data_IF_106086758117
#
_entry.id   IF_106086758117
#
_cell.length_a   1.000
_cell.length_b   1.000
_cell.length_c   1.000
_cell.angle_alpha   90.00
_cell.angle_beta   90.00
_cell.angle_gamma   90.00
#
_symmetry.space_group_name_H-M   'P 1'
#
loop_
_entity.id
_entity.type
_entity.pdbx_description
1 polymer ?
#
# COMPACT_ATOMS: atom_id res chain seq x y z
N UNK A 1 35.66 -85.09 22.85
CA UNK A 1 34.59 -85.51 23.02
C UNK A 1 33.48 -84.13 23.08
N UNK A 2 33.20 -83.32 22.21
CA UNK A 2 32.17 -82.28 22.54
C UNK A 2 31.92 -81.75 21.64
N UNK A 3 30.60 -82.21 20.14
CA UNK A 3 30.69 -80.67 18.94
C UNK A 3 30.05 -79.56 19.08
N UNK A 4 31.06 -78.37 18.35
CA UNK A 4 30.34 -77.62 18.41
C UNK A 4 29.20 -77.14 17.17
N UNK A 5 28.49 -76.76 17.12
CA UNK A 5 27.41 -76.60 16.17
C UNK A 5 27.62 -75.15 15.46
N UNK A 6 27.81 -74.71 14.06
CA UNK A 6 28.38 -73.62 13.92
C UNK A 6 26.53 -73.21 12.98
N UNK A 7 26.69 -72.05 13.76
CA UNK A 7 24.76 -71.38 13.16
C UNK A 7 25.19 -70.51 12.59
N UNK A 8 25.26 -70.14 11.46
CA UNK A 8 25.23 -69.36 10.00
C UNK A 8 23.86 -68.71 9.98
N UNK A 9 23.96 -67.51 10.79
CA UNK A 9 22.67 -66.41 10.48
C UNK A 9 22.99 -65.61 9.16
N UNK A 10 22.14 -66.15 8.41
CA UNK A 10 21.68 -64.93 6.90
C UNK A 10 21.06 -64.16 7.30
N UNK A 11 21.80 -62.64 6.84
CA UNK A 11 21.34 -61.85 7.17
C UNK A 11 20.63 -61.30 5.88
N UNK A 12 19.09 -61.23 6.13
CA UNK A 12 18.31 -60.98 5.06
C UNK A 12 18.23 -59.21 4.81
N UNK A 13 18.76 -58.73 3.78
CA UNK A 13 18.75 -57.25 3.66
C UNK A 13 17.59 -56.46 3.47
N UNK A 14 16.79 -56.52 3.88
CA UNK A 14 15.60 -55.48 3.76
C UNK A 14 15.88 -53.99 3.21
N UNK A 15 16.03 -54.22 1.44
CA UNK A 15 15.97 -53.15 1.39
C UNK A 15 14.25 -52.17 1.08
N UNK A 16 14.09 -51.53 2.30
CA UNK A 16 13.08 -50.36 2.28
C UNK A 16 13.52 -49.22 1.90
N UNK A 17 12.91 -49.60 0.23
CA UNK A 17 13.02 -48.42 -0.59
C UNK A 17 11.93 -47.23 0.18
N UNK A 18 12.58 -46.37 0.02
CA UNK A 18 11.58 -44.58 0.69
C UNK A 18 11.66 -44.23 -0.61
N UNK A 19 10.55 -44.44 -1.21
CA UNK A 19 9.99 -43.68 -2.05
C UNK A 19 9.68 -42.43 -1.50
N UNK A 20 10.38 -41.60 -1.31
CA UNK A 20 10.55 -39.65 -1.49
C UNK A 20 9.20 -39.29 -2.24
N UNK A 21 8.40 -39.53 -1.92
CA UNK A 21 7.26 -38.73 -2.91
C UNK A 21 7.03 -37.72 -3.00
N UNK A 22 8.04 -36.63 -3.03
CA UNK A 22 7.88 -35.05 -3.62
C UNK A 22 6.02 -34.84 -3.76
N UNK A 23 6.09 -34.55 -2.34
CA UNK A 23 4.75 -33.61 -2.32
C UNK A 23 4.57 -32.55 -2.58
N UNK A 24 4.57 -32.55 -4.11
CA UNK A 24 4.22 -31.43 -4.93
C UNK A 24 3.05 -30.56 -3.88
N UNK A 25 3.66 -29.82 -2.81
CA UNK A 25 2.55 -29.11 -1.80
C UNK A 25 1.33 -28.55 -3.12
N UNK A 26 -0.25 -28.87 -3.63
CA UNK A 26 -0.81 -28.68 -4.19
C UNK A 26 -1.07 -27.23 -3.75
N UNK A 27 -0.63 -25.68 -4.64
CA UNK A 27 -1.26 -24.67 -4.25
C UNK A 27 -2.45 -24.53 -4.28
N UNK A 28 -2.64 -23.80 -3.30
CA UNK A 28 -4.63 -23.75 -2.88
C UNK A 28 -4.73 -23.11 -4.17
N UNK A 29 -5.80 -23.29 -4.56
CA UNK A 29 -6.98 -23.59 -5.58
C UNK A 29 -6.74 -21.85 -5.56
N UNK A 30 -6.75 -21.09 -6.19
CA UNK A 30 -6.37 -19.07 -6.60
C UNK A 30 -7.60 -18.80 -6.82
N UNK A 31 -8.04 -17.04 -6.15
CA UNK A 31 -9.26 -16.78 -6.01
C UNK A 31 -9.98 -16.70 -7.54
N UNK A 32 -10.94 -17.35 -7.68
CA UNK A 32 -12.01 -17.56 -8.96
C UNK A 32 -11.97 -16.19 -9.44
N UNK A 33 -11.56 -15.36 -9.43
CA UNK A 33 -11.55 -13.78 -9.91
C UNK A 33 -10.49 -13.50 -10.52
N UNK A 34 -9.98 -12.26 -11.14
CA UNK A 34 -9.20 -11.75 -11.29
C UNK A 34 -8.03 -11.87 -10.31
N UNK A 35 -6.67 -12.34 -11.13
CA UNK A 35 -5.83 -12.28 -9.96
C UNK A 35 -4.90 -11.07 -10.11
N UNK A 36 -4.28 -10.96 -9.03
CA UNK A 36 -3.48 -9.38 -8.68
C UNK A 36 -1.95 -9.78 -9.78
N UNK A 37 -1.33 -9.07 -10.16
CA UNK A 37 0.07 -8.97 -10.08
C UNK A 37 1.10 -9.49 -9.52
N UNK A 38 1.78 -10.31 -8.69
CA UNK A 38 2.67 -10.99 -8.26
C UNK A 38 4.26 -10.51 -8.54
N UNK A 39 5.11 -10.31 -7.93
CA UNK A 39 6.13 -9.77 -8.05
C UNK A 39 7.06 -10.92 -9.20
N UNK A 40 7.70 -10.43 -9.86
CA UNK A 40 8.09 -11.26 -11.24
C UNK A 40 7.13 -11.23 -12.25
N UNK A 41 6.23 -10.94 -12.58
CA UNK A 41 5.29 -10.54 -13.18
C UNK A 41 5.66 -9.90 -14.39
N UNK A 42 5.62 -9.98 -15.69
CA UNK A 42 5.89 -9.00 -16.48
C UNK A 42 4.82 -8.15 -16.59
N UNK A 43 5.90 -6.57 -16.81
CA UNK A 43 4.99 -5.75 -17.13
C UNK A 43 4.17 -5.51 -18.22
N UNK A 44 3.00 -5.04 -18.31
CA UNK A 44 2.64 -4.85 -19.69
C UNK A 44 1.92 -6.23 -20.00
N UNK A 45 1.86 -7.07 -19.48
CA UNK A 45 0.88 -8.32 -19.45
C UNK A 45 -0.58 -8.08 -18.76
N UNK A 46 -1.50 -8.53 -19.20
CA UNK A 46 -3.03 -8.59 -17.88
C UNK A 46 -3.36 -9.32 -16.75
N UNK A 47 -3.37 -8.81 -15.82
CA UNK A 47 -3.75 -9.53 -14.84
C UNK A 47 -4.58 -10.69 -15.05
N UNK A 48 -5.66 -10.54 -15.72
CA UNK A 48 -6.77 -11.83 -15.83
C UNK A 48 -6.40 -11.97 -17.55
N UNK A 49 -5.81 -12.75 -17.82
CA UNK A 49 -6.27 -12.89 -19.33
C UNK A 49 -7.41 -13.84 -19.19
N UNK A 50 -7.72 -13.38 -20.39
CA UNK A 50 -9.09 -13.86 -21.05
C UNK A 50 -9.01 -15.74 -20.84
N UNK A 51 -10.03 -16.15 -21.14
CA UNK A 51 -10.29 -17.85 -20.73
C UNK A 51 -9.57 -18.48 -22.20
N UNK A 52 -9.98 -17.68 -23.14
CA UNK A 52 -9.50 -18.13 -24.40
C UNK A 52 -7.87 -18.08 -24.24
N UNK A 53 -6.86 -17.28 -23.34
CA UNK A 53 -5.70 -17.11 -23.79
C UNK A 53 -5.55 -15.80 -23.89
N UNK A 54 -6.33 -14.89 -24.67
CA UNK A 54 -6.45 -13.72 -25.61
C UNK A 54 -5.23 -12.92 -24.53
N UNK A 55 -4.85 -11.92 -25.32
CA UNK A 55 -4.12 -11.03 -24.31
C UNK A 55 -4.70 -9.53 -24.43
N UNK A 56 -4.71 -8.99 -23.32
CA UNK A 56 -5.38 -7.86 -23.32
C UNK A 56 -4.32 -6.68 -22.76
N UNK A 57 -3.81 -5.62 -24.13
CA UNK A 57 -3.00 -4.73 -23.33
C UNK A 57 -3.29 -3.82 -21.79
N UNK A 58 -2.52 -3.49 -21.30
CA UNK A 58 -2.96 -2.13 -20.66
C UNK A 58 -3.68 -1.09 -21.31
N UNK A 59 -4.05 -0.20 -20.47
CA UNK A 59 -5.29 0.89 -21.62
C UNK A 59 -4.18 1.88 -21.96
N UNK A 60 -3.93 2.45 -23.64
CA UNK A 60 -2.94 3.45 -24.28
C UNK A 60 -2.68 4.78 -23.63
N UNK A 61 -3.67 4.89 -22.46
CA UNK A 61 -3.06 6.44 -21.71
C UNK A 61 -2.27 6.21 -20.43
N UNK A 62 -2.15 4.85 -20.73
CA UNK A 62 -1.62 4.56 -19.29
C UNK A 62 0.35 4.53 -19.24
N UNK A 63 1.16 4.71 -19.10
CA UNK A 63 2.66 4.59 -19.12
C UNK A 63 2.92 4.42 -17.44
N UNK A 64 4.08 3.13 -17.61
CA UNK A 64 4.87 2.11 -16.82
C UNK A 64 6.42 2.70 -16.64
N UNK A 65 6.48 3.15 -15.63
CA UNK A 65 8.07 3.48 -14.73
C UNK A 65 8.68 2.34 -13.72
N UNK A 66 9.65 1.72 -13.72
CA UNK A 66 10.72 1.35 -12.93
C UNK A 66 11.17 2.59 -12.20
N UNK A 67 12.29 2.58 -11.06
CA UNK A 67 13.13 3.18 -10.27
C UNK A 67 12.50 3.41 -8.80
N UNK A 68 11.70 2.45 -8.33
CA UNK A 68 11.37 2.76 -7.09
C UNK A 68 11.25 1.32 -6.49
N UNK A 69 11.30 0.98 -4.92
CA UNK A 69 11.37 -0.37 -4.69
C UNK A 69 10.04 -0.22 -3.34
N UNK A 70 9.00 -0.88 -3.93
CA UNK A 70 7.70 -1.69 -3.34
C UNK A 70 6.88 -0.50 -2.52
N UNK A 71 7.01 1.02 -2.81
CA UNK A 71 6.50 1.85 -2.80
C UNK A 71 4.40 1.48 -3.07
N UNK A 72 4.23 2.72 -1.64
CA UNK A 72 2.46 1.66 -1.66
C UNK A 72 1.80 3.47 -2.17
N UNK A 73 2.48 4.30 -1.95
CA UNK A 73 1.76 5.91 -2.49
C UNK A 73 2.64 6.96 -2.85
N UNK A 74 2.33 8.12 -2.92
CA UNK A 74 2.68 8.99 -3.46
C UNK A 74 1.65 10.27 -3.28
N UNK A 75 2.87 11.69 -2.97
CA UNK A 75 2.02 13.09 -3.29
C UNK A 75 2.71 13.57 -4.25
N UNK A 76 2.31 14.86 -3.97
CA UNK A 76 2.78 15.44 -5.35
C UNK A 76 3.23 16.99 -4.87
N UNK A 77 4.52 17.41 -4.73
CA UNK A 77 5.56 18.92 -4.01
C UNK A 77 5.17 19.62 -4.73
N UNK A 78 3.94 20.87 -4.86
CA UNK A 78 3.79 21.60 -5.71
C UNK A 78 5.42 22.79 -5.92
N UNK A 79 5.50 22.81 -4.80
CA UNK A 79 6.81 23.87 -4.40
C UNK A 79 8.32 23.15 -5.39
N UNK A 80 8.32 22.40 -5.25
CA UNK A 80 9.32 21.42 -6.24
C UNK A 80 9.16 20.95 -7.39
N UNK A 81 7.44 20.79 -7.46
CA UNK A 81 7.11 20.38 -8.82
C UNK A 81 7.84 19.00 -9.25
N UNK A 82 7.64 17.93 -7.98
CA UNK A 82 7.86 16.67 -8.38
C UNK A 82 7.13 15.91 -7.67
N UNK A 83 7.20 14.74 -8.04
CA UNK A 83 6.34 13.48 -7.27
C UNK A 83 7.13 13.11 -5.97
N UNK A 84 6.66 12.87 -4.78
CA UNK A 84 7.23 12.19 -3.38
C UNK A 84 6.70 11.11 -3.52
N UNK A 85 7.70 9.99 -3.38
CA UNK A 85 7.69 8.30 -3.37
C UNK A 85 8.43 8.28 -2.04
N UNK A 86 7.15 7.59 -0.90
CA UNK A 86 8.14 6.58 0.20
C UNK A 86 8.26 5.75 -0.60
N UNK A 87 9.23 4.65 -0.84
CA UNK A 87 9.79 3.35 -0.11
C UNK A 87 9.34 2.90 0.61
N UNK A 88 8.91 1.33 0.42
CA UNK A 88 9.24 0.54 2.07
C UNK A 88 10.18 -0.38 2.42
N UNK A 89 11.08 -0.28 1.24
CA UNK A 89 12.55 -1.16 1.73
C UNK A 89 12.43 -2.57 1.38
N UNK A 90 13.14 -3.14 1.28
CA UNK A 90 13.70 -4.48 0.85
C UNK A 90 12.69 -5.43 1.67
N UNK A 91 11.95 -6.13 0.55
CA UNK A 91 10.98 -7.42 1.00
C UNK A 91 9.91 -6.82 1.99
N UNK A 92 9.42 -5.62 1.54
CA UNK A 92 7.91 -5.25 2.51
C UNK A 92 8.25 -5.98 4.03
N UNK A 93 9.20 -6.39 4.54
CA UNK A 93 9.74 -6.69 5.75
C UNK A 93 9.38 -5.53 6.56
N UNK A 94 9.10 -5.22 7.94
CA UNK A 94 9.51 -3.92 9.05
C UNK A 94 11.34 -4.27 9.27
N UNK A 95 11.96 -3.53 8.69
CA UNK A 95 13.03 -3.60 9.12
C UNK A 95 13.55 -1.78 9.73
N UNK A 96 14.36 -2.12 10.73
CA UNK A 96 14.72 -0.58 11.37
C UNK A 96 15.41 -0.12 10.27
N UNK A 97 14.30 1.46 9.98
CA UNK A 97 15.39 2.34 9.12
C UNK A 97 15.97 1.94 7.75
N UNK A 98 15.31 0.60 7.20
CA UNK A 98 15.44 0.37 5.98
C UNK A 98 14.89 1.42 4.57
N UNK A 99 13.57 1.98 5.14
CA UNK A 99 12.59 2.58 4.14
C UNK A 99 13.60 3.94 3.94
N UNK A 100 13.16 4.70 2.65
CA UNK A 100 13.56 5.80 2.13
C UNK A 100 12.21 6.86 1.21
N UNK A 101 12.64 7.84 1.02
CA UNK A 101 11.65 8.85 -0.11
C UNK A 101 12.65 9.01 -0.82
N UNK A 102 11.92 9.06 -2.11
CA UNK A 102 12.42 9.60 -3.84
C UNK A 102 11.61 10.81 -4.09
N UNK A 103 12.17 11.29 -4.76
CA UNK A 103 11.86 12.59 -6.09
C UNK A 103 11.50 11.98 -7.69
N UNK A 104 10.65 11.95 -7.68
CA UNK A 104 10.43 11.01 -9.42
C UNK A 104 10.09 12.70 -10.11
N UNK A 105 10.48 12.71 -11.40
CA UNK A 105 9.95 13.67 -12.47
C UNK A 105 8.26 13.17 -12.83
N UNK A 106 7.69 14.30 -13.54
CA UNK A 106 6.74 13.78 -14.33
C UNK A 106 6.60 12.83 -15.15
N UNK A 107 7.70 12.74 -16.23
CA UNK A 107 8.15 11.45 -17.12
C UNK A 107 8.27 10.47 -16.61
N UNK A 108 8.36 9.85 -15.42
CA UNK A 108 8.46 8.73 -14.17
C UNK A 108 10.14 8.58 -13.93
N UNK A 109 11.03 9.60 -14.43
CA UNK A 109 12.59 9.31 -14.14
C UNK A 109 12.86 9.68 -12.66
N UNK A 110 13.98 9.54 -11.92
CA UNK A 110 14.26 9.68 -10.73
C UNK A 110 15.04 11.27 -11.04
N UNK A 111 14.43 11.69 -10.27
CA UNK A 111 14.95 13.62 -9.66
C UNK A 111 16.18 12.98 -8.61
N UNK A 112 15.57 12.26 -7.57
CA UNK A 112 16.52 12.52 -6.08
C UNK A 112 15.94 10.79 -5.67
N UNK A 113 17.42 10.49 -5.51
CA UNK A 113 16.70 8.48 -5.52
C UNK A 113 16.58 8.31 -3.96
N UNK A 114 17.17 9.17 -3.18
CA UNK A 114 16.64 8.77 -1.52
C UNK A 114 16.96 10.43 -1.07
N UNK A 115 16.31 11.45 -1.00
CA UNK A 115 15.73 12.33 -0.36
C UNK A 115 15.65 12.24 1.31
N UNK A 116 15.20 11.26 1.66
CA UNK A 116 14.75 11.05 3.01
C UNK A 116 15.34 9.47 3.43
N UNK A 117 16.40 9.52 4.08
CA UNK A 117 16.78 8.11 4.44
C UNK A 117 17.93 8.07 4.32
N UNK A 118 19.24 6.91 4.29
CA UNK A 118 20.29 6.12 4.35
C UNK A 118 20.95 6.24 3.33
N UNK A 119 21.91 6.93 2.45
CA UNK A 119 22.52 7.31 1.18
C UNK A 119 23.65 6.14 1.15
N UNK A 120 24.20 5.71 2.96
CA UNK A 120 25.75 4.88 2.21
C UNK A 120 25.17 3.85 3.52
N UNK A 121 25.75 2.82 3.73
CA UNK A 121 25.93 1.40 4.20
C UNK A 121 26.93 2.24 5.64
N UNK A 122 26.66 2.78 6.67
CA UNK A 122 27.18 3.32 7.66
C UNK A 122 26.53 4.41 7.91
N UNK A 123 25.71 5.46 6.89
CA UNK A 123 25.42 6.22 7.49
C UNK A 123 24.29 6.66 8.89
N UNK A 124 24.53 7.06 9.95
CA UNK A 124 23.72 7.16 11.22
C UNK A 124 23.15 8.42 11.51
N UNK A 125 21.58 7.50 11.04
CA UNK A 125 20.77 8.29 11.27
C UNK A 125 20.18 8.92 12.46
N UNK A 126 21.16 7.96 13.58
CA UNK A 126 20.90 8.31 14.36
C UNK A 126 21.98 10.09 15.11
N UNK A 127 22.00 10.29 14.12
CA UNK A 127 22.82 11.82 14.42
C UNK A 127 22.05 12.93 14.03
N UNK A 128 20.54 12.78 13.81
CA UNK A 128 20.04 13.62 13.52
C UNK A 128 19.17 14.02 14.60
N UNK A 129 18.96 15.23 15.20
CA UNK A 129 18.01 15.56 16.08
C UNK A 129 16.60 15.89 15.58
N UNK A 130 15.04 15.63 16.21
CA UNK A 130 15.04 13.84 16.51
C UNK A 130 16.00 13.15 15.35
N UNK A 131 16.10 11.53 16.31
CA UNK A 131 16.82 10.87 15.00
C UNK A 131 15.78 10.39 13.82
N UNK A 132 16.28 10.48 12.57
CA UNK A 132 15.84 10.47 11.49
C UNK A 132 15.27 8.34 11.94
N UNK A 133 13.83 7.76 11.70
CA UNK A 133 13.80 6.40 11.70
C UNK A 133 12.53 6.69 10.56
N UNK A 134 12.67 5.50 9.63
CA UNK A 134 11.81 5.31 8.59
C UNK A 134 11.71 4.02 8.56
N UNK A 135 10.91 3.19 8.67
CA UNK A 135 10.60 1.57 8.64
C UNK A 135 9.96 1.02 7.51
N UNK A 136 8.82 1.20 7.54
CA UNK A 136 7.70 1.11 6.30
C UNK A 136 6.73 1.60 5.99
N UNK A 137 7.01 2.82 5.31
CA UNK A 137 5.91 3.53 4.94
C UNK A 137 5.02 2.97 4.05
N UNK A 138 3.45 3.28 4.02
CA UNK A 138 3.00 2.82 3.44
C UNK A 138 1.86 4.35 2.76
N UNK A 139 0.80 4.87 3.65
CA UNK A 139 0.44 6.26 2.20
C UNK A 139 1.11 7.31 3.23
N UNK A 140 0.77 8.42 2.87
CA UNK A 140 1.41 9.74 2.20
C UNK A 140 1.00 10.83 2.24
N UNK A 141 0.94 11.75 2.80
CA UNK A 141 0.32 13.09 2.37
C UNK A 141 1.37 14.37 2.85
N UNK A 142 0.98 15.45 1.67
CA UNK A 142 1.88 16.60 2.20
C UNK A 142 0.67 18.18 2.37
N UNK A 143 0.88 18.45 3.73
CA UNK A 143 0.10 19.49 4.36
C UNK A 143 0.96 20.99 5.06
N UNK A 144 0.58 21.80 4.67
CA UNK A 144 1.19 23.14 5.33
C UNK A 144 2.99 22.83 5.31
N UNK A 145 3.52 22.06 4.29
CA UNK A 145 5.13 22.03 4.05
C UNK A 145 5.43 21.03 5.47
N UNK A 146 4.87 20.14 5.77
CA UNK A 146 5.42 18.82 6.26
C UNK A 146 4.90 17.77 5.25
N UNK A 147 5.79 16.79 5.32
CA UNK A 147 5.23 15.44 4.45
C UNK A 147 4.89 14.21 5.79
N UNK A 148 3.82 13.76 5.45
CA UNK A 148 3.29 12.76 6.85
C UNK A 148 3.58 11.60 5.98
N UNK A 149 3.50 10.40 6.89
CA UNK A 149 3.76 9.22 6.25
C UNK A 149 3.61 8.31 7.74
N UNK A 150 2.36 7.20 6.89
CA UNK A 150 1.93 6.46 7.73
C UNK A 150 3.16 5.05 7.82
N UNK A 151 3.83 5.06 8.93
CA UNK A 151 4.85 4.28 9.47
C UNK A 151 4.43 3.28 9.92
N UNK A 152 5.37 1.78 10.55
CA UNK A 152 5.22 1.53 11.54
C UNK A 152 6.53 0.83 12.76
N UNK A 153 5.93 1.09 13.60
CA UNK A 153 7.36 0.51 14.35
C UNK A 153 6.98 -1.29 14.78
N UNK A 154 7.86 -2.40 15.57
CA UNK A 154 7.87 -3.23 15.19
C UNK A 154 7.47 -4.21 14.43
N UNK A 155 6.83 -5.14 15.13
CA UNK A 155 6.55 -6.30 13.48
C UNK A 155 7.65 -7.41 13.12
N UNK A 156 8.55 -7.48 14.00
CA UNK A 156 9.62 -8.08 13.90
C UNK A 156 9.31 -9.59 14.09
N UNK A 157 8.50 -9.83 14.90
CA UNK A 157 8.49 -11.14 15.72
C UNK A 157 7.01 -10.94 16.54
N UNK A 158 6.84 -12.61 17.22
CA UNK A 158 5.88 -13.07 17.97
C UNK A 158 5.72 -11.71 19.22
N UNK A 159 6.91 -11.13 19.88
CA UNK A 159 7.26 -10.62 21.06
C UNK A 159 7.70 -9.03 20.51
N UNK A 160 7.55 -8.74 19.48
CA UNK A 160 7.55 -7.97 18.71
C UNK A 160 6.27 -7.00 17.99
N UNK A 161 5.24 -6.23 18.73
CA UNK A 161 3.90 -6.81 17.84
C UNK A 161 4.42 -5.36 17.40
N UNK A 162 3.50 -5.10 16.22
CA UNK A 162 3.68 -3.79 15.07
C UNK A 162 2.76 -2.98 15.52
N UNK A 163 2.99 -1.63 15.88
CA UNK A 163 2.48 -0.51 16.00
C UNK A 163 2.37 0.55 14.96
N UNK A 164 1.27 1.40 14.85
CA UNK A 164 1.39 2.53 13.62
C UNK A 164 1.82 3.76 14.27
N UNK A 165 2.65 4.36 13.67
CA UNK A 165 2.94 5.77 13.76
C UNK A 165 2.85 6.61 12.56
N UNK A 166 2.54 7.75 13.08
CA UNK A 166 2.93 8.84 11.59
C UNK A 166 4.02 9.51 12.19
N UNK A 167 4.88 9.62 10.64
CA UNK A 167 6.08 10.38 11.40
C UNK A 167 6.08 11.52 9.96
N UNK A 168 6.68 12.85 10.56
CA UNK A 168 6.74 14.21 10.21
C UNK A 168 7.59 14.17 9.77
N UNK A 169 7.96 14.74 8.68
CA UNK A 169 9.39 15.42 7.59
C UNK A 169 9.08 16.99 7.11
N UNK A 170 9.97 17.49 7.53
CA UNK A 170 9.98 19.02 7.32
C UNK A 170 10.53 18.90 5.16
N UNK A 171 9.35 19.46 4.38
CA UNK A 171 9.55 19.50 3.01
C UNK A 171 10.82 20.28 2.80
N UNK A 172 11.06 21.35 3.14
CA UNK A 172 12.01 21.80 3.38
C UNK A 172 13.25 21.07 2.93
N UNK A 173 13.60 20.39 4.29
CA UNK A 173 15.09 20.10 4.76
C UNK A 173 14.99 18.89 4.23
N UNK A 174 14.11 17.75 4.41
CA UNK A 174 13.99 16.37 4.56
C UNK A 174 14.36 16.33 5.95
N UNK A 175 14.36 16.71 7.18
CA UNK A 175 14.79 16.55 8.53
C UNK A 175 13.40 15.91 9.50
N UNK A 176 13.78 15.22 10.25
CA UNK A 176 12.69 14.82 11.32
C UNK A 176 12.16 16.18 11.56
N UNK A 177 10.43 16.06 11.51
CA UNK A 177 9.46 16.75 12.17
C UNK A 177 8.48 16.55 13.28
N UNK A 178 8.72 15.36 13.90
CA UNK A 178 8.10 14.85 15.19
C UNK A 178 7.63 13.58 14.53
N UNK A 179 7.02 12.46 15.63
CA UNK A 179 6.08 11.51 15.32
C UNK A 179 5.08 11.26 15.94
N UNK A 180 4.18 10.89 15.84
CA UNK A 180 2.66 10.11 16.80
C UNK A 180 2.80 8.85 16.37
N UNK A 181 3.11 7.86 17.66
CA UNK A 181 2.80 6.81 18.31
C UNK A 181 1.56 6.34 18.58
N UNK A 182 1.34 5.65 18.24
CA UNK A 182 -0.49 4.56 18.37
C UNK A 182 -0.45 3.65 18.52
N UNK A 183 0.02 3.07 19.96
CA UNK A 183 0.28 1.66 20.48
C UNK A 183 -1.19 0.82 20.38
N UNK A 184 -2.54 1.31 20.41
CA UNK A 184 -3.35 0.74 19.93
C UNK A 184 -4.00 0.38 18.56
N UNK A 185 -3.61 0.82 17.59
CA UNK A 185 -3.08 0.65 16.26
C UNK A 185 -2.31 -0.77 15.79
N UNK A 186 -2.21 -1.48 14.92
CA UNK A 186 -1.12 -2.54 14.59
C UNK A 186 -0.82 -2.40 12.87
N UNK A 187 -1.34 -1.16 12.39
CA UNK A 187 -0.95 -0.81 11.08
C UNK A 187 -1.77 0.10 10.46
N UNK A 188 -1.27 1.27 10.13
CA UNK A 188 -2.01 2.33 9.35
C UNK A 188 -1.48 2.30 7.89
N UNK A 189 -2.64 2.03 7.22
CA UNK A 189 -2.30 1.91 5.53
C UNK A 189 -2.54 3.43 4.67
N UNK A 190 -3.47 4.07 4.78
CA UNK A 190 -3.28 5.38 4.39
C UNK A 190 -3.55 6.65 5.04
N UNK A 191 -3.26 7.55 4.69
CA UNK A 191 -3.55 9.15 5.65
C UNK A 191 -3.65 10.29 4.54
N UNK A 192 -4.93 11.06 5.21
CA UNK A 192 -4.50 12.35 4.64
C UNK A 192 -4.38 13.72 5.73
N UNK A 193 -3.64 14.60 5.79
CA UNK A 193 -3.64 16.05 6.97
C UNK A 193 -4.30 16.66 6.68
N UNK A 194 -4.59 17.30 7.32
CA UNK A 194 -5.15 19.05 7.43
C UNK A 194 -4.41 20.07 7.72
N UNK A 195 -4.36 21.07 7.05
CA UNK A 195 -3.47 21.91 7.40
C UNK A 195 -2.76 22.61 9.09
N UNK A 196 -3.68 22.41 9.79
CA UNK A 196 -3.65 22.66 11.01
C UNK A 196 -2.61 21.19 11.84
N UNK A 197 -2.44 20.43 10.93
CA UNK A 197 -1.47 19.07 11.34
C UNK A 197 -2.13 18.02 11.90
N UNK A 198 -3.82 17.76 11.49
CA UNK A 198 -4.75 17.05 12.33
C UNK A 198 -4.65 15.84 11.17
N UNK A 199 -4.49 14.57 11.14
CA UNK A 199 -4.10 13.83 10.42
C UNK A 199 -5.28 12.56 10.74
N UNK A 200 -5.71 11.98 9.52
CA UNK A 200 -6.41 11.02 9.44
C UNK A 200 -6.08 9.63 8.52
N UNK A 201 -6.23 8.54 9.22
CA UNK A 201 -5.60 7.50 9.12
C UNK A 201 -6.29 5.97 9.09
N UNK A 202 -6.40 5.55 7.85
CA UNK A 202 -6.74 4.30 7.85
C UNK A 202 -6.29 2.79 8.29
N UNK A 203 -7.12 2.10 9.14
CA UNK A 203 -6.25 0.80 9.45
C UNK A 203 -7.82 -0.02 8.77
N UNK A 204 -6.92 -0.56 7.60
CA UNK A 204 -7.38 -1.92 7.45
C UNK A 204 -8.51 -3.55 8.26
N UNK A 205 -7.16 -3.81 9.16
CA UNK A 205 -7.36 -4.55 9.67
C UNK A 205 -8.07 -6.16 9.10
N UNK A 206 -8.71 -7.27 9.73
CA UNK A 206 -8.46 -7.82 9.47
C UNK A 206 -9.81 -7.84 8.37
N UNK A 207 -9.51 -9.45 7.22
CA UNK A 207 -10.42 -9.63 6.23
C UNK A 207 -10.22 -11.19 5.94
N UNK A 208 -10.48 -11.48 4.23
CA UNK A 208 -10.28 -12.72 3.96
C UNK A 208 -11.01 -14.14 4.22
N UNK A 209 -10.96 -14.82 4.85
CA UNK A 209 -11.82 -15.66 5.61
C UNK A 209 -12.28 -15.43 6.79
N UNK A 210 -11.81 -15.13 7.60
CA UNK A 210 -11.88 -14.13 8.85
C UNK A 210 -11.74 -13.00 9.00
N UNK A 211 -13.02 -12.08 8.80
CA UNK A 211 -12.79 -10.85 9.09
C UNK A 211 -13.54 -10.28 10.01
N UNK A 212 -12.39 -9.30 10.67
CA UNK A 212 -13.01 -8.83 12.07
C UNK A 212 -13.46 -7.06 11.94
N UNK A 213 -14.98 -6.97 11.92
CA UNK A 213 -15.58 -5.49 11.60
C UNK A 213 -14.40 -4.37 12.72
N UNK A 214 -14.09 -5.02 13.94
CA UNK A 214 -14.03 -3.90 15.02
C UNK A 214 -12.17 -3.47 14.68
N UNK A 215 -11.74 -3.70 13.67
CA UNK A 215 -10.42 -3.77 13.20
C UNK A 215 -10.43 -3.02 12.32
N UNK A 216 -11.29 -2.43 11.59
CA UNK A 216 -11.64 -1.65 10.56
C UNK A 216 -12.31 -0.44 11.03
N UNK A 217 -10.85 0.38 10.86
CA UNK A 217 -10.63 1.40 11.36
C UNK A 217 -10.41 2.98 11.03
N UNK A 218 -10.58 3.95 11.20
CA UNK A 218 -10.63 5.42 11.25
C UNK A 218 -10.24 6.09 12.37
N UNK A 219 -9.02 6.62 12.02
CA UNK A 219 -7.92 7.16 13.76
C UNK A 219 -8.14 8.42 13.19
N UNK A 220 -8.19 9.47 14.43
CA UNK A 220 -7.75 10.74 14.13
C UNK A 220 -6.92 11.04 14.86
N UNK A 221 -5.70 11.66 14.30
CA UNK A 221 -4.89 12.07 15.00
C UNK A 221 -4.39 13.56 15.02
N UNK A 222 -4.57 14.11 16.07
CA UNK A 222 -4.28 15.73 16.29
C UNK A 222 -2.99 15.91 16.56
N UNK A 223 -2.87 17.26 16.05
CA UNK A 223 -1.63 17.87 16.13
C UNK A 223 -0.26 17.45 17.74
N UNK A 224 -0.96 17.58 18.83
CA UNK A 224 -0.15 17.47 19.35
C UNK A 224 0.03 16.00 19.91
N UNK A 225 -0.55 14.48 19.60
CA UNK A 225 -0.10 13.60 19.52
C UNK A 225 -0.84 12.64 19.49
N UNK A 226 -2.11 13.27 20.40
CA UNK A 226 -3.66 12.65 20.63
C UNK A 226 -4.05 11.57 19.79
N UNK A 227 -4.25 10.53 19.85
CA UNK A 227 -5.19 9.54 18.89
C UNK A 227 -6.45 9.10 19.16
N UNK A 228 -7.77 8.86 18.66
CA UNK A 228 -8.91 8.37 18.60
C UNK A 228 -9.18 7.64 17.65
N UNK A 229 -10.08 6.54 17.72
CA UNK A 229 -10.69 6.16 16.51
C UNK A 229 -11.86 7.32 16.62
N UNK A 230 -11.73 7.51 15.18
CA UNK A 230 -12.88 8.41 14.55
C UNK A 230 -14.72 7.61 13.91
N UNK A 231 -13.76 6.24 12.87
CA UNK A 231 -14.89 5.73 12.52
C UNK A 231 -14.39 4.19 12.69
N UNK A 232 -15.31 3.81 13.20
CA UNK A 232 -14.91 1.69 13.62
C UNK A 232 -16.40 0.79 12.55
N UNK A 233 -15.60 -0.17 12.51
CA UNK A 233 -17.01 -1.22 11.67
C UNK A 233 -17.54 -0.75 10.75
N UNK A 234 -18.56 -1.61 10.04
CA UNK A 234 -19.65 -1.11 8.78
C UNK A 234 -19.99 -0.08 9.09
N UNK A 235 -20.10 1.11 8.30
CA UNK A 235 -19.89 0.48 7.01
C UNK A 235 -18.65 0.36 6.10
N UNK A 236 -17.60 0.56 6.64
CA UNK A 236 -16.52 0.20 6.42
C UNK A 236 -16.24 -0.88 6.41
N UNK A 237 -15.43 -1.54 5.29
CA UNK A 237 -15.23 -2.71 4.82
C UNK A 237 -13.17 -3.14 4.59
N UNK A 238 -12.69 -3.65 5.37
CA UNK A 238 -11.24 -3.18 4.93
C UNK A 238 -11.04 -1.82 4.51
N UNK A 239 -10.84 -0.59 4.95
CA UNK A 239 -10.90 0.67 4.73
C UNK A 239 -9.22 0.74 4.00
N UNK A 240 -8.89 2.03 3.31
CA UNK A 240 -7.43 1.81 2.47
C UNK A 240 -7.39 2.89 2.40
N UNK A 241 -7.44 3.71 1.25
CA UNK A 241 -7.15 4.97 0.15
C UNK A 241 -8.51 5.97 1.58
N UNK A 242 -7.95 7.29 1.84
CA UNK A 242 -8.26 8.27 1.96
C UNK A 242 -8.32 9.67 1.49
N UNK A 243 -9.15 10.80 1.41
CA UNK A 243 -9.16 11.77 1.45
C UNK A 243 -9.72 12.75 1.70
N UNK A 244 -9.78 14.41 1.60
CA UNK A 244 -11.01 15.08 1.78
C UNK A 244 -11.66 15.53 0.69
N UNK A 245 -13.15 15.77 0.70
CA UNK A 245 -13.89 16.43 -0.14
C UNK A 245 -13.78 17.96 0.00
N UNK A 246 -13.89 19.10 -1.28
CA UNK A 246 -13.85 20.42 -1.16
C UNK A 246 -14.76 20.79 0.64
N UNK A 247 -15.80 19.76 0.81
CA UNK A 247 -16.26 20.57 2.33
C UNK A 247 -15.14 19.97 3.92
N UNK A 248 -14.09 19.67 3.23
CA UNK A 248 -13.46 18.75 4.58
C UNK A 248 -14.20 17.62 5.13
N UNK A 249 -15.17 17.36 4.41
CA UNK A 249 -16.08 15.40 4.72
C UNK A 249 -14.59 14.26 4.59
N UNK A 250 -14.53 13.86 5.25
CA UNK A 250 -13.77 12.61 4.74
C UNK A 250 -14.13 11.72 3.64
N UNK A 251 -13.60 11.06 2.66
CA UNK A 251 -13.80 10.08 1.71
C UNK A 251 -12.71 8.73 2.27
N UNK A 252 -13.19 7.32 1.90
CA UNK A 252 -12.95 6.33 2.07
C UNK A 252 -13.30 5.15 1.44
N UNK A 253 -12.30 4.60 0.88
CA UNK A 253 -12.64 3.57 -0.03
C UNK A 253 -11.95 2.16 0.56
N UNK A 254 -12.54 1.17 -0.12
CA UNK A 254 -12.58 -0.28 0.65
C UNK A 254 -11.94 -1.02 0.01
N UNK A 255 -10.69 -1.96 0.55
CA UNK A 255 -10.59 -3.08 -0.32
C UNK A 255 -11.23 -3.45 -0.34
N UNK A 256 -12.07 -4.57 0.76
CA UNK A 256 -13.30 -5.37 1.18
C UNK A 256 -14.56 -5.39 0.11
N UNK A 257 -14.36 -4.21 -0.43
CA UNK A 257 -15.47 -4.30 -1.74
C UNK A 257 -15.63 -3.28 -2.73
N UNK A 258 -16.38 -2.11 -3.04
CA UNK A 258 -16.15 -1.34 -4.50
C UNK A 258 -16.81 -0.16 -3.87
N UNK A 259 -16.93 0.12 -2.69
CA UNK A 259 -17.83 1.05 -2.23
C UNK A 259 -17.08 2.45 -1.71
N UNK A 260 -17.14 3.53 -2.02
CA UNK A 260 -16.96 5.49 -1.96
C UNK A 260 -17.62 5.97 -0.90
N UNK A 261 -16.86 6.07 0.35
CA UNK A 261 -17.92 6.20 1.74
C UNK A 261 -17.19 7.76 1.93
N UNK A 262 -18.14 8.42 1.94
CA UNK A 262 -17.94 10.22 2.23
C UNK A 262 -19.13 10.32 4.11
N UNK A 263 -17.87 10.47 4.89
CA UNK A 263 -18.50 10.87 6.19
C UNK A 263 -18.22 12.31 6.41
N UNK A 264 -19.40 12.88 6.69
CA UNK A 264 -19.09 14.27 7.74
C UNK A 264 -17.94 14.22 9.03
N UNK A 265 -17.48 15.01 9.25
CA UNK A 265 -16.33 15.99 10.68
C UNK A 265 -17.06 15.24 11.87
N UNK A 266 -18.42 14.71 12.07
CA UNK A 266 -18.67 14.19 13.44
C UNK A 266 -18.44 12.58 12.88
N UNK A 267 -18.23 11.95 12.10
CA UNK A 267 -17.86 10.65 11.74
C UNK A 267 -19.42 9.77 11.16
N UNK A 268 -20.58 10.50 11.01
CA UNK A 268 -21.54 10.06 10.18
C UNK A 268 -21.53 9.86 8.73
N UNK A 269 -21.79 8.58 8.10
CA UNK A 269 -21.94 8.39 7.38
C UNK A 269 -22.80 9.34 6.27
N UNK A 270 -22.54 10.09 5.47
CA UNK A 270 -23.02 11.05 4.42
C UNK A 270 -24.10 10.49 3.04
N UNK A 271 -22.81 9.78 2.78
CA UNK A 271 -22.84 9.28 1.02
C UNK A 271 -22.15 7.77 1.17
N UNK A 272 -22.51 7.18 0.02
CA UNK A 272 -22.00 5.81 -0.95
C UNK A 272 -22.38 6.11 -2.20
N UNK A 273 -20.97 6.24 -2.64
CA UNK A 273 -21.16 6.20 -4.08
C UNK A 273 -19.97 4.53 -3.90
N UNK A 274 -20.32 4.33 -6.04
CA UNK A 274 -19.68 3.15 -5.97
C UNK A 274 -18.28 3.01 -7.13
N UNK A 275 -17.32 2.11 -7.23
CA UNK A 275 -16.26 2.64 -8.37
C UNK A 275 -16.68 1.05 -8.66
N UNK A 276 -16.15 1.01 -10.94
CA UNK A 276 -16.83 -0.03 -10.94
C UNK A 276 -16.05 -1.30 -10.70
N UNK A 277 -14.82 -1.19 -10.17
CA UNK A 277 -14.07 -2.66 -9.66
C UNK A 277 -14.33 -2.48 -8.25
N UNK A 278 -14.01 -3.39 -7.16
CA UNK A 278 -13.90 -3.77 -6.10
C UNK A 278 -11.77 -3.94 -5.89
N UNK A 279 -11.82 -4.32 -4.30
CA UNK A 279 -10.43 -4.22 -3.71
C UNK A 279 -9.96 -2.30 -4.07
N UNK A 280 -10.33 -1.67 -3.87
CA UNK A 280 -9.86 -0.05 -3.79
C UNK A 280 -9.03 0.16 -2.88
N UNK A 281 -8.42 0.78 -3.28
CA UNK A 281 -6.92 1.35 -2.66
C UNK A 281 -6.81 2.56 -2.69
N UNK A 282 -6.07 3.43 -3.90
CA UNK A 282 -5.87 4.50 -3.96
C UNK A 282 -6.77 5.63 -4.25
N UNK A 283 -7.20 6.78 -3.47
CA UNK A 283 -8.04 8.17 -3.80
C UNK A 283 -7.61 8.95 -4.11
N UNK A 284 -7.80 9.66 -5.38
CA UNK A 284 -7.55 11.09 -5.64
C UNK A 284 -9.41 12.00 -5.63
N UNK A 285 -9.36 12.99 -5.49
CA UNK A 285 -10.77 13.75 -5.37
C UNK A 285 -9.95 15.04 -5.74
N UNK A 286 -10.77 15.55 -6.93
CA UNK A 286 -10.54 16.79 -7.81
C UNK A 286 -11.40 17.73 -7.40
N UNK A 287 -11.39 19.03 -7.66
CA UNK A 287 -11.82 20.54 -7.19
C UNK A 287 -13.48 20.06 -7.73
N UNK A 288 -13.54 19.57 -8.87
CA UNK A 288 -15.00 19.38 -9.08
C UNK A 288 -15.95 18.61 -8.48
N UNK A 289 -15.24 17.76 -7.62
CA UNK A 289 -15.70 16.58 -7.01
C UNK A 289 -15.57 15.18 -7.94
N UNK A 290 -14.99 15.02 -8.85
CA UNK A 290 -14.77 14.27 -9.85
C UNK A 290 -13.97 13.19 -8.75
N UNK A 291 -13.54 11.77 -8.66
CA UNK A 291 -13.32 10.74 -7.99
C UNK A 291 -12.37 10.19 -8.58
N UNK A 292 -10.83 9.66 -8.67
CA UNK A 292 -10.37 8.21 -9.22
C UNK A 292 -10.21 7.42 -8.28
N UNK A 293 -10.94 6.24 -8.18
CA UNK A 293 -10.27 5.09 -7.35
C UNK A 293 -9.60 3.92 -7.84
N UNK A 294 -8.33 3.24 -7.37
CA UNK A 294 -7.23 2.55 -8.05
C UNK A 294 -7.73 1.17 -7.47
N UNK A 295 -8.06 0.14 -7.68
CA UNK A 295 -8.39 -1.36 -7.40
C UNK A 295 -6.68 -2.05 -7.54
N UNK A 296 -6.34 -2.45 -6.51
CA UNK A 296 -4.99 -2.95 -6.36
C UNK A 296 -5.52 -4.58 -6.71
N UNK A 297 -6.72 -5.27 -6.07
CA UNK A 297 -7.26 -6.63 -7.02
C UNK A 297 -7.54 -6.63 -8.12
N UNK A 298 -8.03 -5.65 -9.00
CA UNK A 298 -8.11 -5.80 -10.16
C UNK A 298 -7.43 -5.15 -11.74
N UNK A 299 -6.74 -4.47 -11.01
CA UNK A 299 -5.64 -3.69 -11.96
C UNK A 299 -6.49 -2.19 -12.51
N UNK A 300 -7.18 -2.07 -12.25
CA UNK A 300 -8.29 -1.02 -12.95
C UNK A 300 -8.11 0.54 -12.30
N UNK A 301 -8.77 1.88 -12.87
CA UNK A 301 -8.82 3.09 -12.15
C UNK A 301 -10.10 3.40 -12.23
N UNK A 302 -11.18 3.84 -11.69
CA UNK A 302 -12.28 4.16 -11.67
C UNK A 302 -12.42 5.79 -11.92
N UNK A 303 -13.11 6.12 -12.49
CA UNK A 303 -13.87 7.38 -12.57
C UNK A 303 -15.13 7.92 -11.84
N UNK A 304 -15.30 8.58 -11.04
CA UNK A 304 -16.74 8.75 -10.37
C UNK A 304 -16.68 10.53 -10.49
N UNK A 305 -18.05 10.52 -11.61
CA UNK A 305 -17.96 12.43 -11.79
C UNK A 305 -19.77 12.68 -10.91
N UNK A 306 -19.24 13.64 -10.45
CA UNK A 306 -21.00 14.21 -9.45
C UNK A 306 -21.83 13.57 -10.28
N UNK A 307 -23.21 12.82 -10.33
CA UNK A 307 -24.41 12.60 -10.80
C UNK A 307 -24.29 12.03 -12.07
N UNK A 308 -22.93 11.09 -12.10
CA UNK A 308 -22.81 10.63 -13.31
C UNK A 308 -22.34 8.76 -13.04
N UNK A 309 -22.82 8.03 -13.27
CA UNK A 309 -22.01 6.39 -13.70
C UNK A 309 -20.81 6.38 -13.24
N UNK A 310 -19.86 5.52 -12.70
CA UNK A 310 -18.51 5.12 -12.43
C UNK A 310 -18.14 4.74 -13.67
N UNK A 311 -16.84 4.86 -14.43
CA UNK A 311 -16.78 4.59 -15.55
C UNK A 311 -15.10 3.86 -14.91
N UNK A 312 -14.32 3.10 -16.14
CA UNK A 312 -13.01 2.97 -16.24
C UNK A 312 -12.32 3.68 -17.03
N UNK A 313 -11.35 4.07 -16.55
CA UNK A 313 -10.41 4.84 -17.52
C UNK A 313 -8.93 4.18 -17.57
N UNK A 314 -8.41 3.33 -17.20
CA UNK A 314 -7.65 2.67 -17.28
C UNK A 314 -7.85 1.00 -16.36
N UNK A 315 -6.64 0.24 -16.90
CA UNK A 315 -6.88 -1.46 -16.80
C UNK A 315 -6.24 -1.56 -16.75
N UNK A 316 -5.67 -3.17 -16.15
CA UNK A 316 -4.69 -3.91 -16.29
C UNK A 316 -3.04 -2.83 -15.85
N UNK A 317 -3.39 -2.65 -14.88
CA UNK A 317 -2.17 -2.19 -14.19
C UNK A 317 -1.62 -3.00 -12.96
N UNK A 318 -0.46 -3.66 -13.02
CA UNK A 318 -0.33 -4.66 -12.00
C UNK A 318 0.02 -4.17 -10.44
N UNK A 319 -1.07 -4.23 -9.75
CA UNK A 319 -1.21 -3.87 -8.14
C UNK A 319 -0.98 -2.06 -8.03
N UNK A 320 -2.13 -1.46 -8.87
CA UNK A 320 -1.79 -0.42 -8.41
C UNK A 320 -2.45 0.13 -6.96
N UNK A 321 -1.77 0.71 -6.24
CA UNK A 321 -1.96 0.74 -4.94
C UNK A 321 -2.66 2.32 -4.76
N UNK A 322 -1.75 2.90 -3.62
CA UNK A 322 -2.05 4.01 -3.10
C UNK A 322 -2.18 5.66 -4.16
N UNK A 323 -2.71 6.24 -4.45
CA UNK A 323 -2.21 7.22 -5.90
C UNK A 323 -2.21 8.66 -6.12
N UNK A 324 -1.74 9.79 -6.36
CA UNK A 324 -1.78 11.10 -6.02
C UNK A 324 -2.18 11.51 -7.35
N UNK A 325 -2.24 13.07 -7.86
CA UNK A 325 -2.63 13.70 -8.66
C UNK A 325 -1.39 14.91 -8.88
N UNK A 326 -0.65 14.45 -9.78
CA UNK A 326 0.14 15.75 -9.88
C UNK A 326 -0.08 16.94 -11.46
N UNK A 327 -0.07 17.64 -10.55
CA UNK A 327 -0.51 18.52 -11.44
C UNK A 327 0.29 19.56 -11.99
N UNK A 328 1.53 18.89 -11.88
CA UNK A 328 2.72 19.62 -13.37
C UNK A 328 2.21 19.58 -14.56
N UNK A 329 1.46 17.83 -14.72
CA UNK A 329 1.51 16.84 -15.72
C UNK A 329 0.18 16.91 -16.11
N UNK A 330 -0.77 17.29 -15.28
CA UNK A 330 -2.20 16.79 -15.39
C UNK A 330 -2.40 15.41 -15.20
N UNK A 331 -2.11 14.43 -14.46
CA UNK A 331 -2.06 12.87 -14.57
C UNK A 331 -2.28 12.31 -13.27
N UNK A 332 -2.98 11.67 -13.15
CA UNK A 332 -2.50 10.26 -12.05
C UNK A 332 -1.23 9.82 -12.12
N UNK A 333 -0.39 9.32 -10.53
CA UNK A 333 0.61 8.57 -10.61
C UNK A 333 0.31 7.55 -9.47
N UNK A 334 0.79 6.34 -9.77
CA UNK A 334 0.00 5.64 -9.33
C UNK A 334 1.29 4.07 -8.92
N UNK A 335 1.77 4.39 -7.47
CA UNK A 335 2.90 3.17 -7.43
C UNK A 335 2.18 1.87 -7.66
N UNK A 336 2.94 0.74 -8.11
CA UNK A 336 2.15 -0.28 -8.14
C UNK A 336 3.23 -1.49 -7.21
N UNK A 337 2.73 -1.05 -5.76
CA UNK A 337 3.20 -1.57 -4.98
C UNK A 337 4.38 -3.12 -5.23
N UNK A 338 4.07 -4.41 -5.08
CA UNK A 338 5.21 -5.23 -5.33
C UNK A 338 6.12 -5.78 -6.61
N UNK A 339 5.44 -4.78 -7.21
CA UNK A 339 6.09 -4.83 -8.90
C UNK A 339 6.89 -3.53 -8.79
N UNK A 340 7.65 -2.42 -7.99
CA UNK A 340 8.58 -2.14 -7.75
C UNK A 340 8.68 -0.78 -9.37
N UNK A 341 7.07 -0.50 -9.19
CA UNK A 341 7.22 0.92 -10.82
C UNK A 341 6.24 1.60 -10.30
N UNK A 342 5.79 2.62 -11.16
CA UNK A 342 4.40 3.60 -11.05
C UNK A 342 4.72 3.87 -12.24
N UNK A 343 2.79 3.67 -12.50
CA UNK A 343 1.60 3.84 -13.71
C UNK A 343 1.05 5.66 -13.79
N UNK A 344 1.49 6.04 -15.14
CA UNK A 344 1.15 7.12 -14.94
C UNK A 344 -0.17 7.36 -16.07
N UNK A 345 -0.97 8.31 -15.80
CA UNK A 345 -2.60 8.29 -16.30
C UNK A 345 -3.03 10.28 -16.83
N UNK A 346 -2.65 10.09 -17.94
CA UNK A 346 -2.81 11.43 -18.20
C UNK A 346 -4.08 11.57 -18.28
N UNK A 347 -4.55 12.94 -17.95
CA UNK A 347 -6.23 13.28 -17.50
C UNK A 347 -6.12 13.97 -18.60
N UNK A 348 -7.34 13.89 -19.38
CA UNK A 348 -8.23 14.79 -20.66
C UNK A 348 -9.65 15.56 -19.71
#
# INVERSE_FOLDING_TARGET
MTRSAFWTTGATALLIGVAVGALVAQQPAGPTGPQPYFVGNRLGLPINPAPDGAFTPMSNNVKVFGAIYSAESCSYDATRNVIVVPNRGVGQNVQANNAWVSFINHDGSVHTARWIGIQNPGDQRSNSTPPLVLNEPFGSDIANGILYLADRDGGTGPNDPAVSVVRRFNMKTGAPAGESRVDKSTGFNDLEATDDGTVYATQTGAGGQNPDATTWQVWKITPDGNASIFIQGAPLRQPNGIAFDEKGNIVVVNIGNNEVLTFGQDGKLLKTETAVQAGNDGLVIMKDGTKYVSSVTLGGVSRIRPGRPAELIAQNIPNPASMCYDAGANQLVIPMNVNNGMAFIRLR
#
